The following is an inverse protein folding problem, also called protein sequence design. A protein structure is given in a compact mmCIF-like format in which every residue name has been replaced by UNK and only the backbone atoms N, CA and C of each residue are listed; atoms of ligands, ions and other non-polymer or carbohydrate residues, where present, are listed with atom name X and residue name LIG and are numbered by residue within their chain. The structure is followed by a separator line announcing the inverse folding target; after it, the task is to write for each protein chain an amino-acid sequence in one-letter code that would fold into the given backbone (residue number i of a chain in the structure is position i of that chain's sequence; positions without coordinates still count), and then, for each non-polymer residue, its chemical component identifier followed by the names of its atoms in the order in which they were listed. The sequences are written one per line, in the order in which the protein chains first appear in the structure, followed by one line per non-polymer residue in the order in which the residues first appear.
data_IF_274461104801
#
_entry.id   IF_274461104801
#
_cell.length_a   1.000
_cell.length_b   1.000
_cell.length_c   1.000
_cell.angle_alpha   90.00
_cell.angle_beta   90.00
_cell.angle_gamma   90.00
#
_symmetry.space_group_name_H-M   'P 1'
#
loop_
_entity.id
_entity.type
_entity.pdbx_description
1 polymer ?
#
# COMPACT_ATOMS: atom_id res chain seq x y z
N UNK A 1 -53.87 37.38 -10.71
CA UNK A 1 -55.47 37.72 -10.26
C UNK A 1 -55.10 36.53 -8.71
N UNK A 2 -55.19 36.39 -7.86
CA UNK A 2 -54.94 37.98 -6.64
C UNK A 2 -54.36 36.86 -5.77
N UNK A 3 -53.47 37.71 -5.39
CA UNK A 3 -53.29 38.29 -3.74
C UNK A 3 -54.18 37.05 -2.70
N UNK A 4 -53.34 37.73 -1.34
CA UNK A 4 -53.51 38.15 0.19
C UNK A 4 -53.80 36.77 0.89
N UNK A 5 -53.29 36.63 2.22
CA UNK A 5 -52.87 37.14 3.52
C UNK A 5 -52.00 36.67 4.51
N UNK A 6 -51.32 37.64 5.35
CA UNK A 6 -51.20 37.20 6.54
C UNK A 6 -51.89 36.92 7.46
N UNK A 7 -51.35 36.18 8.53
CA UNK A 7 -51.76 36.62 9.97
C UNK A 7 -50.88 35.60 11.13
N UNK A 8 -50.39 36.68 11.67
CA UNK A 8 -50.12 36.57 13.25
C UNK A 8 -50.61 36.04 14.13
N UNK A 9 -50.43 35.68 15.09
CA UNK A 9 -50.37 35.29 16.83
C UNK A 9 -49.75 34.62 17.71
N UNK A 10 -48.96 35.50 18.73
CA UNK A 10 -48.63 35.35 19.97
C UNK A 10 -49.69 35.82 20.85
N UNK A 11 -50.08 35.22 21.69
CA UNK A 11 -49.27 35.64 23.13
C UNK A 11 -48.30 35.11 24.04
N UNK A 12 -47.70 35.75 24.87
CA UNK A 12 -47.42 36.50 25.99
C UNK A 12 -48.13 35.36 27.44
N UNK A 13 -47.27 35.21 28.54
CA UNK A 13 -47.83 35.05 29.95
C UNK A 13 -46.60 34.26 30.85
N UNK A 14 -45.92 35.16 31.70
CA UNK A 14 -45.22 35.26 32.76
C UNK A 14 -45.59 34.44 33.83
N UNK A 15 -44.76 34.10 34.68
CA UNK A 15 -44.34 33.60 36.12
C UNK A 15 -43.61 33.46 36.93
N UNK A 16 -42.92 34.92 37.77
CA UNK A 16 -42.09 34.54 38.61
C UNK A 16 -42.16 33.69 39.63
N UNK A 17 -41.56 33.29 40.28
CA UNK A 17 -40.85 32.84 41.58
C UNK A 17 -39.86 32.91 42.32
N UNK A 18 -38.90 33.76 42.81
CA UNK A 18 -37.86 33.76 43.17
C UNK A 18 -37.85 33.31 44.80
N UNK A 19 -36.54 32.69 45.30
CA UNK A 19 -36.27 32.78 46.60
C UNK A 19 -34.99 33.60 47.11
N UNK A 20 -35.00 34.26 47.58
CA UNK A 20 -33.68 34.81 48.43
C UNK A 20 -33.75 34.37 49.50
N UNK A 21 -32.11 33.83 50.35
CA UNK A 21 -31.48 33.88 51.33
C UNK A 21 -30.49 34.11 51.35
N UNK A 22 -30.04 35.19 51.97
CA UNK A 22 -29.45 35.41 53.26
C UNK A 22 -28.17 35.05 53.77
N UNK A 23 -27.23 36.48 53.58
CA UNK A 23 -26.30 36.59 53.40
C UNK A 23 -25.89 36.42 55.10
N UNK A 24 -24.53 36.10 56.01
CA UNK A 24 -24.61 35.94 56.91
C UNK A 24 -22.42 36.64 57.25
N UNK A 25 -22.06 37.51 57.40
CA UNK A 25 -20.51 37.39 57.80
C UNK A 25 -20.22 36.84 59.03
N UNK A 26 -19.04 36.42 58.89
CA UNK A 26 -18.07 36.22 60.04
C UNK A 26 -16.89 36.03 59.01
N UNK A 27 -15.75 37.15 59.80
CA UNK A 27 -14.29 37.16 59.59
C UNK A 27 -13.87 36.24 60.44
N UNK A 28 -12.49 35.84 59.96
CA UNK A 28 -11.44 35.33 60.35
C UNK A 28 -10.39 35.07 59.24
N UNK A 29 -9.25 35.75 59.48
CA UNK A 29 -7.99 35.58 59.05
C UNK A 29 -7.38 34.04 58.73
N UNK A 30 -7.19 33.66 57.14
CA UNK A 30 -6.65 32.44 57.14
C UNK A 30 -6.49 32.55 55.72
N UNK A 31 -4.70 32.56 55.81
CA UNK A 31 -3.83 33.03 54.61
C UNK A 31 -4.25 31.56 53.90
N UNK A 32 -5.06 31.78 52.74
CA UNK A 32 -5.71 30.84 51.64
C UNK A 32 -4.34 30.38 50.78
N UNK A 33 -3.62 30.01 50.94
CA UNK A 33 -2.27 29.12 50.26
C UNK A 33 -3.17 28.81 49.16
N UNK A 34 -3.77 29.23 47.54
CA UNK A 34 -4.46 29.14 46.74
C UNK A 34 -3.29 28.34 45.83
N UNK A 35 -3.15 26.73 46.02
CA UNK A 35 -3.16 25.75 45.47
C UNK A 35 -3.50 25.73 43.99
N UNK A 36 -2.90 26.49 43.21
CA UNK A 36 -3.38 26.71 41.64
C UNK A 36 -2.85 25.32 41.39
N UNK A 37 -3.70 24.67 41.15
CA UNK A 37 -3.15 23.02 41.20
C UNK A 37 -3.49 23.63 39.13
N UNK A 38 -2.09 24.02 39.10
CA UNK A 38 -1.59 23.45 37.65
C UNK A 38 -1.54 22.32 37.53
N UNK A 39 -2.74 21.59 36.61
CA UNK A 39 -2.43 20.26 35.94
C UNK A 39 -2.32 20.34 34.98
N UNK A 40 -0.67 20.73 34.94
CA UNK A 40 0.17 20.09 33.68
C UNK A 40 0.01 18.60 33.56
N UNK A 41 -1.24 18.76 32.47
CA UNK A 41 -0.97 17.76 31.34
C UNK A 41 0.22 17.94 30.83
N UNK A 42 1.15 17.08 31.58
CA UNK A 42 2.06 16.49 30.57
C UNK A 42 1.16 15.68 29.83
N UNK A 43 0.90 15.95 28.83
CA UNK A 43 0.25 14.94 27.67
C UNK A 43 1.85 14.11 27.73
N UNK A 44 2.03 13.11 28.39
CA UNK A 44 2.66 12.13 27.89
C UNK A 44 2.11 11.62 26.26
N UNK A 45 2.55 12.53 25.41
CA UNK A 45 2.67 12.05 24.24
C UNK A 45 3.39 10.68 24.08
N UNK A 46 2.64 9.55 24.37
CA UNK A 46 3.33 8.07 23.62
C UNK A 46 3.98 8.49 22.19
N UNK A 47 4.66 9.37 21.95
CA UNK A 47 5.32 8.89 20.81
C UNK A 47 5.23 7.63 19.91
N UNK A 48 4.64 7.16 19.83
CA UNK A 48 4.11 6.13 19.13
C UNK A 48 4.97 6.50 17.75
N UNK A 49 6.18 6.22 17.41
CA UNK A 49 6.02 6.79 15.96
C UNK A 49 5.52 6.11 14.97
N UNK A 50 5.18 7.21 14.12
CA UNK A 50 3.95 6.67 12.97
C UNK A 50 4.55 5.22 12.37
N UNK A 51 4.17 4.55 11.87
CA UNK A 51 4.28 3.55 11.33
C UNK A 51 4.17 4.14 9.84
N UNK A 52 4.82 4.51 8.66
CA UNK A 52 5.38 4.95 7.35
C UNK A 52 4.63 3.75 6.65
N UNK A 53 4.07 4.61 5.47
CA UNK A 53 3.14 3.51 4.66
C UNK A 53 2.90 4.29 3.13
N UNK A 54 2.60 3.46 2.39
CA UNK A 54 2.49 3.55 0.37
C UNK A 54 1.19 4.79 0.64
N UNK A 55 1.42 5.81 0.47
CA UNK A 55 -0.36 6.69 0.42
C UNK A 55 0.11 7.64 -0.80
N UNK A 56 -1.54 8.31 -1.67
CA UNK A 56 -1.18 8.83 -2.35
C UNK A 56 -2.05 10.15 -1.39
N UNK A 57 -1.58 10.98 -1.26
CA UNK A 57 -2.18 12.44 -0.68
C UNK A 57 -3.52 13.18 -1.23
N UNK A 58 -3.13 13.65 -2.14
CA UNK A 58 -3.16 14.63 -3.44
C UNK A 58 -4.52 13.53 -3.96
N UNK A 59 -5.43 13.89 -4.84
CA UNK A 59 -6.21 13.53 -5.66
C UNK A 59 -6.30 13.82 -7.12
N UNK A 60 -4.95 15.02 -7.36
CA UNK A 60 -4.82 14.93 -8.44
C UNK A 60 -3.81 13.94 -8.77
N UNK A 61 -2.91 13.40 -8.03
CA UNK A 61 -1.82 12.60 -8.27
C UNK A 61 -2.23 11.65 -8.34
N UNK A 62 -1.64 10.38 -9.80
CA UNK A 62 -2.11 9.23 -9.94
C UNK A 62 -1.21 8.62 -10.21
N UNK A 63 -1.45 6.97 -10.96
CA UNK A 63 -0.33 6.18 -11.51
C UNK A 63 0.97 6.08 -10.93
N UNK A 64 0.99 6.41 -9.94
CA UNK A 64 2.14 6.77 -8.85
C UNK A 64 2.97 5.20 -8.66
N UNK A 65 4.14 4.93 -9.67
CA UNK A 65 5.18 4.07 -9.21
C UNK A 65 6.35 4.04 -9.21
N UNK A 66 6.83 3.26 -8.03
CA UNK A 66 8.35 3.14 -7.48
C UNK A 66 8.49 1.69 -7.67
N UNK A 67 9.77 1.69 -8.70
CA UNK A 67 10.44 -0.13 -9.38
C UNK A 67 11.84 0.05 -9.82
N UNK A 68 12.23 -0.75 -9.76
CA UNK A 68 13.56 -0.68 -9.90
C UNK A 68 13.82 -0.65 -11.69
N UNK A 69 14.39 0.45 -11.88
CA UNK A 69 15.03 0.61 -13.39
C UNK A 69 15.50 -0.54 -14.59
N UNK A 70 14.61 -0.82 -15.38
CA UNK A 70 14.80 -2.17 -16.14
C UNK A 70 14.60 -1.71 -17.69
N UNK A 71 14.83 -2.45 -18.81
CA UNK A 71 15.18 -2.25 -20.20
C UNK A 71 13.50 -2.58 -20.32
N UNK A 72 12.70 -3.49 -19.79
CA UNK A 72 11.40 -3.95 -20.37
C UNK A 72 10.33 -3.31 -19.23
N UNK A 73 9.48 -3.61 -19.94
CA UNK A 73 7.88 -2.68 -19.66
C UNK A 73 7.39 -3.94 -18.67
N UNK A 74 8.27 -5.03 -18.08
CA UNK A 74 7.32 -6.11 -16.90
C UNK A 74 8.09 -5.41 -15.73
N UNK A 75 9.75 -4.87 -15.81
CA UNK A 75 9.84 -4.26 -14.65
C UNK A 75 9.01 -2.85 -13.83
N UNK A 76 7.72 -2.29 -14.20
CA UNK A 76 7.07 -1.79 -13.89
C UNK A 76 6.41 -2.94 -12.40
N UNK A 77 6.20 -3.78 -12.58
CA UNK A 77 5.55 -5.17 -11.21
C UNK A 77 6.45 -5.56 -10.28
N UNK A 78 8.34 -5.28 -10.77
CA UNK A 78 9.13 -5.70 -10.02
C UNK A 78 9.02 -4.93 -8.52
N UNK A 79 9.42 -5.53 -7.44
CA UNK A 79 9.32 -4.59 -6.04
C UNK A 79 10.86 -4.09 -5.94
N UNK A 80 10.05 -2.27 -5.63
CA UNK A 80 11.24 -1.73 -5.34
C UNK A 80 12.26 -2.16 -4.29
N UNK A 81 12.80 -3.15 -4.23
CA UNK A 81 13.78 -3.67 -4.22
C UNK A 81 15.29 -3.85 -4.85
N UNK A 82 16.48 -3.05 -4.20
CA UNK A 82 17.54 -3.25 -4.30
C UNK A 82 18.77 -3.39 -3.69
N UNK A 83 20.24 -4.53 -4.05
CA UNK A 83 21.20 -4.31 -3.66
C UNK A 83 21.96 -3.08 -3.16
N UNK A 84 22.41 -3.00 -1.94
CA UNK A 84 23.26 -1.86 -1.97
C UNK A 84 24.54 -2.04 -2.74
N UNK A 85 24.73 -2.92 -3.50
CA UNK A 85 26.25 -2.56 -3.97
C UNK A 85 25.76 -2.59 -5.76
N UNK A 86 24.13 -2.69 -5.92
CA UNK A 86 23.72 -2.65 -7.79
C UNK A 86 24.03 -1.67 -8.17
N UNK A 87 24.08 -1.49 -9.39
CA UNK A 87 23.94 -0.21 -10.26
C UNK A 87 22.30 0.17 -10.67
N UNK A 88 21.98 -0.62 -10.60
CA UNK A 88 20.46 0.35 -11.14
C UNK A 88 19.95 0.60 -9.81
N UNK A 89 19.41 1.90 -10.45
CA UNK A 89 18.59 2.72 -10.09
C UNK A 89 17.43 2.30 -9.34
N UNK A 90 16.36 3.06 -8.56
CA UNK A 90 14.72 3.30 -8.86
C UNK A 90 14.43 4.25 -9.30
N UNK A 91 13.12 4.21 -9.85
CA UNK A 91 12.59 5.30 -10.58
C UNK A 91 11.12 5.11 -10.10
N UNK A 92 10.75 6.43 -9.74
CA UNK A 92 9.20 7.26 -9.45
C UNK A 92 8.23 7.82 -10.17
N UNK A 93 7.78 7.27 -10.59
CA UNK A 93 6.62 7.42 -12.01
C UNK A 93 5.38 8.15 -11.43
N UNK A 94 5.03 9.24 -11.61
CA UNK A 94 3.30 9.63 -11.11
C UNK A 94 3.13 10.92 -12.18
N UNK A 95 1.55 10.29 -12.46
CA UNK A 95 0.86 11.90 -13.22
C UNK A 95 0.25 12.65 -12.06
N UNK A 96 0.75 13.80 -12.30
CA UNK A 96 -0.69 14.95 -12.14
C UNK A 96 -1.50 15.49 -12.72
N UNK A 97 -2.57 15.64 -12.55
CA UNK A 97 -3.62 15.69 -13.72
C UNK A 97 -4.18 17.35 -13.18
N UNK A 98 -2.67 18.18 -13.67
CA UNK A 98 -2.85 19.73 -13.56
C UNK A 98 -2.43 20.26 -15.29
N UNK A 99 -2.43 21.66 -15.30
CA UNK A 99 -2.27 22.16 -16.59
C UNK A 99 -1.32 22.45 -16.37
N UNK A 100 -0.68 23.54 -15.43
CA UNK A 100 1.08 23.66 -15.35
C UNK A 100 1.66 22.75 -14.54
N UNK A 101 3.03 22.97 -14.74
CA UNK A 101 3.73 21.57 -13.48
C UNK A 101 3.80 22.95 -12.05
N UNK A 102 4.11 21.52 -11.36
CA UNK A 102 3.89 21.66 -9.66
C UNK A 102 5.46 22.30 -9.21
N UNK A 103 6.22 22.48 -8.17
CA UNK A 103 7.48 21.97 -8.09
C UNK A 103 7.56 21.15 -6.89
N UNK A 104 7.79 20.06 -7.36
CA UNK A 104 7.74 18.92 -6.29
C UNK A 104 9.69 18.65 -5.84
N UNK A 105 9.59 18.29 -4.18
CA UNK A 105 10.34 18.14 -3.82
C UNK A 105 10.80 16.62 -3.07
N UNK A 106 11.04 15.83 -3.40
CA UNK A 106 11.55 14.24 -2.66
C UNK A 106 12.63 14.59 -1.56
N UNK A 107 12.04 13.83 -0.82
CA UNK A 107 13.27 13.13 0.09
C UNK A 107 13.04 11.86 0.90
N UNK A 108 14.33 11.35 1.42
CA UNK A 108 14.47 10.25 1.87
C UNK A 108 14.12 9.77 3.41
N UNK A 109 13.27 8.64 4.16
CA UNK A 109 13.54 8.87 5.22
C UNK A 109 13.87 7.45 5.67
N UNK A 110 14.94 6.99 6.45
CA UNK A 110 15.66 5.98 6.51
C UNK A 110 14.47 5.27 7.94
N UNK A 111 13.71 3.76 7.74
CA UNK A 111 13.40 3.39 8.25
C UNK A 111 13.65 1.79 9.36
N UNK A 112 13.18 1.51 10.47
CA UNK A 112 13.81 0.05 10.85
C UNK A 112 12.91 -0.69 10.27
N UNK A 113 13.17 -2.30 10.42
CA UNK A 113 12.00 -3.19 10.05
C UNK A 113 10.78 -3.40 10.59
N UNK A 114 9.92 -2.47 11.11
CA UNK A 114 8.58 -2.36 11.30
C UNK A 114 8.27 -0.50 10.87
N UNK A 115 8.71 0.04 9.65
CA UNK A 115 8.53 1.23 8.87
C UNK A 115 8.27 2.06 10.21
N UNK A 116 8.81 1.95 11.33
CA UNK A 116 9.35 3.28 12.16
C UNK A 116 10.41 4.03 12.09
N UNK A 117 10.18 5.30 11.80
CA UNK A 117 11.39 6.11 11.70
C UNK A 117 12.72 5.87 12.23
N UNK A 118 13.95 5.65 11.59
CA UNK A 118 15.53 4.74 12.54
C UNK A 118 16.00 6.56 13.50
N UNK A 119 16.80 6.19 14.27
CA UNK A 119 17.30 6.92 14.79
C UNK A 119 19.33 7.47 13.63
N UNK A 120 18.65 7.11 12.40
CA UNK A 120 19.66 8.03 11.62
C UNK A 120 19.42 9.27 11.48
N UNK A 121 20.42 9.87 11.09
CA UNK A 121 20.67 11.57 10.80
C UNK A 121 20.51 11.13 8.87
N UNK A 122 19.74 12.18 8.27
CA UNK A 122 20.18 12.50 6.60
C UNK A 122 21.49 12.03 6.32
N UNK A 123 22.55 12.89 6.94
CA UNK A 123 24.16 12.43 6.59
C UNK A 123 25.00 11.25 7.09
N UNK A 124 23.89 10.27 8.21
CA UNK A 124 24.50 8.60 7.95
C UNK A 124 23.77 8.16 6.86
N UNK A 125 23.03 8.22 6.02
CA UNK A 125 22.60 7.31 4.77
C UNK A 125 22.62 8.28 3.93
N UNK A 126 22.44 9.62 3.38
CA UNK A 126 22.48 9.89 2.42
C UNK A 126 24.05 11.02 2.13
N UNK A 127 24.06 10.51 0.92
CA UNK A 127 25.58 11.36 0.18
C UNK A 127 25.41 12.48 -0.15
N UNK A 128 24.53 13.42 -0.46
CA UNK A 128 24.07 14.90 -1.12
C UNK A 128 22.87 14.99 0.21
N UNK A 129 22.50 16.27 0.05
CA UNK A 129 21.56 17.08 0.84
C UNK A 129 20.53 16.01 0.81
N UNK A 130 19.58 15.65 1.76
CA UNK A 130 18.47 15.23 1.30
C UNK A 130 17.25 15.71 1.04
N UNK A 131 16.99 16.76 0.06
CA UNK A 131 15.94 17.23 -0.62
C UNK A 131 16.55 17.79 -2.09
N UNK A 132 15.71 16.92 -2.86
CA UNK A 132 15.51 16.71 -4.11
C UNK A 132 14.61 17.32 -5.17
N UNK A 133 15.21 18.18 -5.92
CA UNK A 133 14.41 19.04 -7.09
C UNK A 133 13.64 17.50 -7.86
N UNK A 134 12.24 17.86 -8.18
CA UNK A 134 11.99 16.83 -8.78
C UNK A 134 11.87 18.05 -10.45
N UNK A 135 12.52 17.85 -11.28
CA UNK A 135 12.70 18.28 -12.36
C UNK A 135 12.39 17.70 -14.14
N UNK A 136 12.17 16.80 -13.72
CA UNK A 136 11.72 16.00 -14.99
C UNK A 136 10.81 15.25 -15.04
N UNK A 137 9.64 16.36 -15.97
CA UNK A 137 8.27 16.11 -16.44
C UNK A 137 8.60 16.14 -17.92
N UNK A 138 7.19 15.92 -17.96
CA UNK A 138 6.61 15.75 -19.52
C UNK A 138 5.24 16.11 -19.66
N UNK A 139 4.40 16.76 -20.28
CA UNK A 139 3.40 16.91 -21.30
C UNK A 139 2.49 15.55 -21.62
N UNK A 140 1.43 15.54 -21.14
CA UNK A 140 0.83 14.53 -21.85
C UNK A 140 0.20 14.81 -23.71
N UNK A 141 0.52 14.01 -24.19
CA UNK A 141 0.02 13.68 -25.82
C UNK A 141 -0.83 13.66 -26.27
N UNK A 142 -1.75 14.68 -26.37
CA UNK A 142 -3.07 13.63 -27.38
C UNK A 142 -4.16 13.57 -26.24
N UNK A 143 -4.30 13.34 -25.08
CA UNK A 143 -5.16 12.74 -24.27
C UNK A 143 -5.93 13.79 -23.73
N UNK A 144 -7.22 13.25 -23.69
CA UNK A 144 -8.48 13.48 -23.47
C UNK A 144 -8.46 14.61 -21.94
N UNK A 145 -8.19 13.56 -20.88
CA UNK A 145 -7.69 14.23 -19.51
C UNK A 145 -6.35 14.18 -19.66
N UNK A 146 -6.05 15.99 -20.09
CA UNK A 146 -4.80 16.34 -19.50
C UNK A 146 -3.80 15.99 -18.28
N UNK A 147 -2.42 15.52 -18.70
CA UNK A 147 -1.82 15.20 -17.32
C UNK A 147 -0.10 15.84 -17.35
N UNK A 148 0.27 16.10 -16.54
CA UNK A 148 1.96 16.01 -16.54
C UNK A 148 2.99 15.25 -15.55
N UNK A 149 2.97 13.97 -16.85
CA UNK A 149 3.97 12.98 -16.13
C UNK A 149 5.16 13.67 -15.62
N UNK A 150 5.81 12.99 -14.28
CA UNK A 150 6.88 13.11 -13.76
C UNK A 150 7.71 11.91 -13.42
N UNK A 151 9.17 11.48 -13.52
CA UNK A 151 10.27 11.16 -13.56
C UNK A 151 11.10 11.55 -12.66
N UNK A 152 11.36 10.45 -11.29
CA UNK A 152 12.44 10.76 -10.64
C UNK A 152 13.50 9.62 -10.22
N UNK A 153 14.68 9.79 -10.33
CA UNK A 153 15.55 8.60 -9.81
C UNK A 153 15.92 8.79 -8.43
N UNK A 154 15.43 7.93 -7.91
CA UNK A 154 15.96 7.94 -6.60
C UNK A 154 17.74 7.64 -6.41
N UNK A 155 17.79 8.77 -5.37
CA UNK A 155 19.43 9.06 -4.93
C UNK A 155 19.96 7.34 -4.56
N UNK A 156 21.34 6.93 -4.61
CA UNK A 156 21.90 6.42 -3.82
C UNK A 156 21.93 6.38 -2.50
N UNK A 157 21.88 5.46 -1.52
CA UNK A 157 22.09 5.40 -0.46
C UNK A 157 23.35 4.57 0.15
N UNK A 158 23.91 4.85 1.35
CA UNK A 158 24.83 4.28 1.59
C UNK A 158 24.50 3.32 2.68
N UNK A 159 23.45 3.17 3.32
CA UNK A 159 22.99 1.63 4.76
C UNK A 159 22.06 1.43 3.59
N UNK A 160 21.92 -0.20 4.15
CA UNK A 160 21.11 -1.01 3.99
C UNK A 160 19.66 -0.71 4.92
N UNK A 161 18.40 -1.13 4.66
CA UNK A 161 17.24 -1.06 5.61
C UNK A 161 16.13 -0.61 4.14
N UNK A 162 15.09 -0.04 5.27
CA UNK A 162 13.91 0.41 5.00
C UNK A 162 14.10 1.81 4.30
N UNK A 163 13.40 2.57 3.17
CA UNK A 163 13.41 3.83 3.04
C UNK A 163 11.79 4.32 2.91
N UNK A 164 11.34 5.86 3.10
CA UNK A 164 10.33 6.07 2.57
C UNK A 164 11.08 7.33 1.65
N UNK A 165 10.15 7.14 0.49
CA UNK A 165 10.17 7.96 -0.72
C UNK A 165 9.51 9.10 -0.73
N UNK A 166 9.12 10.07 0.51
CA UNK A 166 8.46 10.88 0.56
C UNK A 166 8.51 12.51 -0.24
N UNK A 167 7.65 12.74 -1.01
CA UNK A 167 7.22 13.88 -2.45
C UNK A 167 6.28 14.54 -1.60
N UNK A 168 6.77 16.17 -1.84
CA UNK A 168 5.48 16.90 -1.44
C UNK A 168 6.17 18.40 -2.24
N UNK A 169 5.22 19.50 -2.02
CA UNK A 169 4.98 20.56 -3.08
C UNK A 169 5.15 21.95 -2.12
N UNK A 170 6.53 22.80 -2.89
CA UNK A 170 6.95 24.10 -2.80
C UNK A 170 7.89 23.77 -1.80
N UNK A 171 8.61 23.18 -1.51
CA UNK A 171 9.41 22.67 -0.67
C UNK A 171 8.67 22.80 1.15
N UNK A 172 7.51 22.40 0.80
CA UNK A 172 7.03 22.53 2.49
C UNK A 172 7.27 21.17 2.68
N UNK A 173 7.94 20.46 4.10
CA UNK A 173 7.41 18.99 3.93
C UNK A 173 5.95 18.53 4.87
N UNK A 174 5.43 19.80 5.05
CA UNK A 174 3.83 19.36 5.80
C UNK A 174 3.04 18.90 4.23
N UNK A 175 3.21 19.85 3.21
CA UNK A 175 1.82 19.47 2.22
C UNK A 175 2.84 18.65 1.30
N UNK A 176 2.55 17.36 2.04
CA UNK A 176 2.76 16.04 0.90
C UNK A 176 1.65 15.62 0.04
N UNK A 177 2.09 15.21 -1.20
CA UNK A 177 1.13 14.58 -2.27
C UNK A 177 1.51 13.47 -2.39
N UNK A 178 2.57 12.53 -1.63
CA UNK A 178 3.05 10.93 -1.55
C UNK A 178 3.95 10.60 -0.65
N UNK A 179 4.00 9.27 -0.63
CA UNK A 179 4.65 8.53 -0.30
C UNK A 179 4.84 6.94 -0.60
N UNK A 180 5.76 6.30 -0.40
CA UNK A 180 6.57 5.39 -1.04
C UNK A 180 7.64 4.48 -0.41
N UNK A 181 7.60 2.87 -0.48
CA UNK A 181 8.25 2.31 0.34
C UNK A 181 9.29 1.91 -0.52
N UNK A 182 10.88 1.83 -0.13
CA UNK A 182 11.64 0.91 -0.88
C UNK A 182 12.62 0.15 0.02
N UNK A 183 13.49 -0.76 -0.52
CA UNK A 183 14.01 -1.84 0.62
C UNK A 183 15.39 -1.44 -0.54
N UNK A 184 16.47 -1.73 0.62
CA UNK A 184 18.12 -1.52 0.43
C UNK A 184 18.66 -2.95 0.83
N UNK A 185 19.16 -3.64 0.28
CA UNK A 185 19.68 -4.44 1.48
C UNK A 185 21.10 -5.23 0.85
N UNK A 186 21.89 -5.46 1.97
CA UNK A 186 23.43 -6.00 1.26
C UNK A 186 23.15 -7.65 2.29
N UNK A 187 24.02 -8.24 0.65
CA UNK A 187 24.53 -10.02 0.83
C UNK A 187 25.18 -10.57 1.76
N UNK A 188 25.02 -9.89 3.47
CA UNK A 188 25.79 -10.55 3.98
C UNK A 188 25.23 -11.55 4.98
N UNK A 189 24.11 -12.22 4.77
CA UNK A 189 23.57 -13.03 5.02
C UNK A 189 23.15 -13.83 3.88
N UNK A 190 23.34 -15.07 3.75
CA UNK A 190 22.57 -16.42 2.63
C UNK A 190 21.24 -16.52 3.14
N UNK A 191 20.15 -16.16 2.29
CA UNK A 191 19.28 -16.53 2.73
C UNK A 191 18.43 -17.78 1.36
N UNK A 192 18.27 -18.96 1.98
CA UNK A 192 16.78 -20.04 1.07
C UNK A 192 15.96 -19.51 1.57
N UNK A 193 14.70 -19.91 0.81
CA UNK A 193 13.63 -20.16 0.89
C UNK A 193 12.87 -21.17 0.12
N UNK A 194 11.18 -21.48 0.39
CA UNK A 194 11.10 -22.64 -0.54
C UNK A 194 9.49 -22.54 0.34
N UNK A 195 8.09 -22.63 -0.95
CA UNK A 195 7.31 -22.77 -0.66
C UNK A 195 6.91 -24.25 -0.47
N UNK A 196 5.69 -24.30 0.30
CA UNK A 196 5.92 -26.04 0.90
C UNK A 196 4.11 -25.91 1.21
N UNK A 197 3.49 -27.69 1.43
CA UNK A 197 2.27 -27.54 1.86
C UNK A 197 2.58 -27.13 3.44
N UNK A 198 1.64 -26.67 4.14
CA UNK A 198 1.36 -26.61 5.41
C UNK A 198 1.63 -27.93 6.19
N UNK A 199 2.19 -27.47 7.11
CA UNK A 199 3.13 -28.61 8.58
C UNK A 199 1.23 -29.40 9.21
N UNK A 200 0.57 -28.27 9.53
CA UNK A 200 -1.04 -29.04 9.47
C UNK A 200 -2.53 -29.83 8.45
N UNK A 201 -2.42 -30.42 8.52
CA UNK A 201 -3.45 -31.62 7.45
C UNK A 201 -4.48 -30.84 7.03
N UNK A 202 -5.05 -30.02 7.67
CA UNK A 202 -6.32 -29.37 8.42
C UNK A 202 -5.68 -27.73 6.72
N UNK A 203 -6.53 -28.12 5.96
CA UNK A 203 -6.13 -26.73 4.95
C UNK A 203 -4.78 -26.85 4.08
N UNK A 204 -4.46 -27.70 3.68
CA UNK A 204 -2.99 -27.89 3.03
C UNK A 204 -3.32 -27.61 1.37
N UNK A 205 -4.49 -27.66 0.76
CA UNK A 205 -5.13 -27.71 -0.34
C UNK A 205 -5.67 -26.01 -0.53
N UNK A 206 -5.65 -25.17 0.64
CA UNK A 206 -5.65 -23.60 0.06
C UNK A 206 -4.98 -22.91 0.81
N UNK A 207 -3.80 -23.24 1.40
CA UNK A 207 -2.46 -23.03 2.22
C UNK A 207 -1.08 -22.53 1.98
N UNK A 208 -0.66 -21.81 1.55
CA UNK A 208 1.21 -22.16 1.51
C UNK A 208 2.03 -21.39 2.72
N UNK A 209 3.34 -22.96 2.85
CA UNK A 209 3.79 -22.22 3.87
C UNK A 209 5.00 -22.20 3.37
N UNK A 210 5.81 -20.99 3.66
CA UNK A 210 6.91 -20.41 3.52
C UNK A 210 8.25 -21.14 4.02
N UNK A 211 9.16 -22.08 4.49
CA UNK A 211 10.09 -22.58 5.09
C UNK A 211 11.44 -21.64 4.78
N UNK A 212 12.39 -21.17 5.17
CA UNK A 212 13.44 -20.20 5.39
C UNK A 212 14.39 -21.05 6.23
N UNK A 213 15.56 -20.87 5.63
CA UNK A 213 17.08 -21.55 6.01
C UNK A 213 17.90 -20.51 5.86
N UNK A 214 18.64 -19.88 6.66
CA UNK A 214 19.89 -18.62 6.93
C UNK A 214 21.45 -19.33 7.38
N UNK A 215 22.29 -18.89 6.64
CA UNK A 215 23.25 -18.97 6.62
C UNK A 215 23.89 -17.57 7.60
N UNK A 216 24.65 -17.33 7.92
CA UNK A 216 24.74 -15.69 8.66
C UNK A 216 26.84 -16.06 8.77
N UNK A 217 27.09 -16.72 8.29
CA UNK A 217 28.57 -16.96 8.63
C UNK A 217 29.47 -15.95 8.27
N UNK A 218 29.28 -15.38 7.45
CA UNK A 218 29.86 -13.53 7.07
C UNK A 218 30.14 -12.67 8.34
N UNK A 219 29.52 -12.66 9.26
CA UNK A 219 28.75 -11.54 10.17
C UNK A 219 28.99 -12.80 11.24
N UNK A 220 29.40 -11.72 12.65
CA UNK A 220 29.44 -12.25 13.91
C UNK A 220 28.63 -11.76 15.32
N UNK A 221 27.73 -12.63 14.73
CA UNK A 221 26.20 -12.33 15.58
C UNK A 221 26.08 -13.10 16.95
N UNK A 222 25.93 -12.32 17.89
CA UNK A 222 26.12 -12.79 19.12
C UNK A 222 25.01 -13.78 19.81
N UNK A 223 23.68 -12.95 19.52
CA UNK A 223 22.07 -13.70 20.06
C UNK A 223 21.63 -14.11 18.84
N UNK A 224 21.77 -14.98 17.90
CA UNK A 224 20.79 -15.40 16.70
C UNK A 224 19.13 -14.83 17.15
N UNK A 225 18.90 -15.00 18.03
CA UNK A 225 17.43 -15.26 18.44
C UNK A 225 16.82 -13.78 18.94
N UNK A 226 17.35 -13.05 19.03
CA UNK A 226 17.35 -11.48 19.76
C UNK A 226 17.67 -10.51 18.37
N UNK A 227 18.98 -10.90 17.89
CA UNK A 227 19.22 -9.65 16.76
C UNK A 227 18.63 -9.91 15.58
N UNK A 228 18.71 -11.00 14.91
CA UNK A 228 17.53 -11.63 13.73
C UNK A 228 16.47 -11.24 13.54
N UNK A 229 15.61 -10.73 12.94
CA UNK A 229 14.42 -10.77 12.52
C UNK A 229 14.27 -11.10 11.03
N UNK A 230 13.36 -12.06 10.78
CA UNK A 230 12.11 -12.44 9.70
C UNK A 230 11.14 -11.78 8.95
N UNK A 231 11.11 -10.75 8.18
CA UNK A 231 9.71 -11.01 7.46
C UNK A 231 9.29 -11.41 6.34
N UNK A 232 8.29 -12.10 5.96
CA UNK A 232 7.72 -12.72 4.79
C UNK A 232 6.80 -11.86 4.49
N UNK A 233 6.47 -11.64 3.33
CA UNK A 233 5.40 -10.60 2.39
C UNK A 233 4.69 -11.79 1.16
N UNK A 234 3.62 -11.61 0.86
CA UNK A 234 2.88 -12.29 -0.02
C UNK A 234 2.57 -11.53 -1.40
N UNK A 235 3.09 -11.41 -2.66
CA UNK A 235 2.35 -10.51 -3.62
C UNK A 235 2.91 -9.14 -3.21
N UNK A 236 3.93 -8.71 -2.59
CA UNK A 236 4.37 -7.39 -1.84
C UNK A 236 3.42 -6.27 -1.50
N UNK A 237 2.55 -7.22 -0.63
CA UNK A 237 1.69 -7.03 0.29
C UNK A 237 2.15 -6.78 1.44
N UNK A 238 2.02 -5.43 2.40
CA UNK A 238 2.32 -4.91 3.71
C UNK A 238 1.02 -5.65 4.61
N UNK A 239 -0.27 -5.19 4.27
CA UNK A 239 -0.87 -5.77 5.30
C UNK A 239 -1.27 -7.36 5.37
N UNK A 240 -0.39 -8.08 4.58
CA UNK A 240 -0.16 -9.43 5.10
C UNK A 240 0.83 -10.40 5.39
N UNK A 241 1.84 -9.25 5.94
CA UNK A 241 3.30 -9.35 6.16
C UNK A 241 3.31 -10.33 7.33
N UNK A 242 4.13 -11.16 7.74
CA UNK A 242 4.32 -12.01 8.55
C UNK A 242 5.85 -11.99 9.33
N UNK A 243 5.63 -12.01 10.00
CA UNK A 243 7.92 -11.53 11.27
C UNK A 243 7.19 -12.82 11.88
N UNK A 244 8.31 -13.23 11.71
CA UNK A 244 8.45 -15.14 12.16
C UNK A 244 9.48 -14.44 13.70
N UNK A 245 8.87 -15.60 14.78
CA UNK A 245 8.92 -14.84 15.93
C UNK A 245 9.67 -15.78 16.24
N UNK A 246 10.01 -17.11 16.01
CA UNK A 246 11.07 -18.31 17.16
C UNK A 246 12.19 -19.19 15.58
N UNK A 247 13.29 -19.09 15.69
CA UNK A 247 13.70 -20.04 14.67
C UNK A 247 13.01 -21.80 15.49
N UNK A 248 13.35 -22.21 14.34
CA UNK A 248 12.56 -23.92 14.71
C UNK A 248 13.84 -24.48 15.18
N UNK A 249 14.82 -23.98 14.31
CA UNK A 249 16.44 -24.84 14.58
C UNK A 249 17.29 -23.54 14.40
N UNK A 250 18.42 -23.82 15.13
CA UNK A 250 19.60 -23.18 15.63
C UNK A 250 20.76 -24.47 15.41
N UNK A 251 21.91 -24.05 14.37
CA UNK A 251 23.23 -24.66 14.68
C UNK A 251 24.74 -23.71 14.88
N UNK A 252 24.62 -23.37 16.24
CA UNK A 252 25.79 -21.98 16.51
C UNK A 252 27.34 -22.37 15.84
N UNK A 253 27.49 -23.90 15.42
CA UNK A 253 28.67 -24.26 14.84
C UNK A 253 28.63 -24.18 13.21
N UNK A 254 27.17 -24.33 12.77
CA UNK A 254 27.41 -24.29 11.17
C UNK A 254 26.94 -22.50 10.90
N UNK A 255 27.07 -21.69 11.83
CA UNK A 255 26.30 -20.71 11.66
C UNK A 255 25.03 -20.72 10.71
N UNK A 256 24.14 -21.21 10.82
CA UNK A 256 22.84 -21.70 10.07
C UNK A 256 21.54 -21.63 11.21
N UNK A 257 20.51 -21.40 10.35
CA UNK A 257 19.12 -21.11 11.30
C UNK A 257 17.98 -21.59 10.45
N UNK A 258 17.02 -22.15 11.01
CA UNK A 258 15.66 -23.02 10.25
C UNK A 258 14.60 -22.00 10.61
N UNK A 259 13.67 -21.43 9.83
CA UNK A 259 12.84 -21.57 10.35
C UNK A 259 11.35 -21.98 9.57
N UNK A 260 11.21 -22.91 9.95
CA UNK A 260 10.03 -24.00 9.72
C UNK A 260 8.76 -24.17 10.49
N UNK A 261 8.16 -23.26 10.74
CA UNK A 261 7.04 -23.08 12.20
C UNK A 261 5.79 -24.63 11.68
N UNK A 262 5.39 -25.49 12.73
CA UNK A 262 4.86 -26.36 12.78
C UNK A 262 3.26 -25.69 13.06
N UNK A 263 2.71 -24.49 13.95
CA UNK A 263 1.91 -23.45 14.45
C UNK A 263 0.93 -22.86 13.01
N UNK A 264 1.95 -22.85 11.89
CA UNK A 264 1.25 -21.96 10.50
C UNK A 264 1.60 -20.30 10.76
N UNK A 265 2.90 -19.87 11.27
CA UNK A 265 3.18 -19.14 11.25
C UNK A 265 3.96 -17.76 10.53
N UNK A 266 4.84 -18.79 9.43
CA UNK A 266 4.82 -18.91 8.02
C UNK A 266 3.64 -19.26 7.54
N UNK A 267 2.65 -19.21 7.37
CA UNK A 267 1.59 -19.48 6.06
C UNK A 267 0.42 -18.57 5.80
N UNK A 268 0.23 -18.43 4.41
CA UNK A 268 -0.17 -17.86 4.07
C UNK A 268 -1.51 -18.17 3.29
N UNK A 269 -2.32 -17.59 3.22
CA UNK A 269 -4.15 -18.43 1.96
C UNK A 269 -3.08 -18.14 0.82
N UNK A 270 -3.48 -19.42 -0.05
CA UNK A 270 -3.11 -19.11 -1.39
C UNK A 270 -3.74 -18.04 -2.25
N UNK A 271 -5.06 -18.62 -1.99
CA UNK A 271 -6.15 -17.05 -2.36
C UNK A 271 -6.07 -18.02 -4.19
N UNK A 272 -6.54 -17.20 -4.89
CA UNK A 272 -6.69 -17.88 -6.42
C UNK A 272 -5.59 -17.23 -7.62
N UNK A 273 -5.61 -17.06 -8.73
CA UNK A 273 -5.25 -16.48 -9.47
C UNK A 273 -6.16 -14.69 -9.64
N UNK A 274 -5.22 -13.78 -9.86
CA UNK A 274 -5.99 -12.51 -9.44
C UNK A 274 -6.99 -12.42 -11.27
N UNK A 275 -7.72 -11.91 -10.74
CA UNK A 275 -9.16 -11.30 -11.92
C UNK A 275 -8.23 -10.11 -12.54
N UNK A 276 -8.75 -10.08 -13.95
CA UNK A 276 -7.88 -8.61 -14.73
C UNK A 276 -8.62 -8.11 -15.09
N UNK A 277 -8.68 -6.47 -15.71
CA UNK A 277 -8.82 -6.15 -16.84
C UNK A 277 -7.95 -5.26 -17.63
N UNK A 278 -7.69 -6.04 -19.06
CA UNK A 278 -7.31 -4.78 -20.38
C UNK A 278 -7.83 -4.06 -20.64
N UNK A 279 -7.04 -2.79 -20.30
CA UNK A 279 -7.09 -1.44 -20.68
C UNK A 279 -6.18 -0.98 -22.00
N UNK A 280 -5.54 -1.22 -22.19
CA UNK A 280 -4.39 -0.74 -23.23
C UNK A 280 -5.76 -0.76 -24.57
N UNK A 281 -6.81 -0.83 -24.60
CA UNK A 281 -7.38 -0.46 -26.11
C UNK A 281 -8.55 0.41 -26.08
N UNK A 282 -8.69 1.74 -26.45
CA UNK A 282 -9.90 2.55 -26.03
C UNK A 282 -10.51 2.71 -27.64
N UNK A 283 -10.23 1.88 -28.59
CA UNK A 283 -10.80 1.57 -30.16
C UNK A 283 -11.89 0.98 -30.09
N UNK A 284 -11.15 -0.50 -29.33
CA UNK A 284 -11.82 -1.89 -28.85
C UNK A 284 -11.54 -2.48 -27.61
N UNK A 285 -12.72 -3.34 -27.28
CA UNK A 285 -12.80 -3.44 -26.32
C UNK A 285 -11.81 -4.62 -25.75
N UNK A 286 -10.74 -4.33 -24.68
CA UNK A 286 -9.97 -5.17 -24.32
C UNK A 286 -10.34 -6.85 -23.55
N UNK A 287 -9.76 -7.57 -23.19
CA UNK A 287 -10.41 -8.72 -22.35
C UNK A 287 -10.65 -8.17 -20.75
N UNK A 288 -12.15 -8.86 -20.38
CA UNK A 288 -12.75 -8.60 -19.44
C UNK A 288 -13.64 -7.20 -19.39
N UNK A 289 -13.67 -6.31 -20.47
CA UNK A 289 -14.02 -5.07 -20.71
C UNK A 289 -15.64 -5.56 -21.65
N UNK A 290 -16.47 -5.11 -21.38
CA UNK A 290 -17.82 -5.25 -21.68
C UNK A 290 -18.19 -4.04 -22.99
N UNK A 291 -17.36 -2.49 -22.40
CA UNK A 291 -17.89 -1.93 -23.51
C UNK A 291 -16.87 -0.42 -23.25
N UNK A 292 -16.64 0.04 -23.80
CA UNK A 292 -15.64 1.55 -23.68
C UNK A 292 -16.57 2.64 -25.13
N UNK A 293 -17.08 3.77 -24.00
CA UNK A 293 -17.59 4.84 -24.50
C UNK A 293 -16.52 5.95 -24.60
N UNK A 294 -16.53 6.34 -25.42
CA UNK A 294 -15.63 7.71 -26.05
C UNK A 294 -16.31 8.80 -26.25
N UNK A 295 -16.17 10.04 -25.22
CA UNK A 295 -16.80 11.34 -25.50
C UNK A 295 -16.16 12.22 -26.28
N UNK A 296 -16.15 13.22 -25.91
CA UNK A 296 -15.19 14.29 -26.61
C UNK A 296 -13.93 14.66 -25.09
N UNK A 297 -14.30 14.76 -23.44
CA UNK A 297 -13.44 15.18 -22.88
C UNK A 297 -13.31 13.84 -21.69
N UNK A 298 -13.68 12.79 -22.01
CA UNK A 298 -13.43 11.88 -21.05
C UNK A 298 -13.98 10.17 -21.88
N UNK A 299 -13.17 9.12 -21.28
CA UNK A 299 -13.34 7.99 -21.90
C UNK A 299 -14.01 7.20 -20.82
N UNK A 300 -14.75 6.92 -20.88
CA UNK A 300 -15.75 5.69 -19.92
C UNK A 300 -15.70 4.28 -20.72
N UNK A 301 -15.23 3.00 -19.65
CA UNK A 301 -15.25 1.44 -19.61
C UNK A 301 -16.02 0.93 -18.47
N UNK A 302 -16.43 -0.16 -19.26
CA UNK A 302 -17.45 -1.15 -18.20
C UNK A 302 -16.55 -2.33 -17.69
N UNK A 303 -16.34 -2.84 -17.09
CA UNK A 303 -15.98 -4.37 -16.92
C UNK A 303 -17.34 -5.30 -17.54
N UNK A 304 -16.63 -6.60 -17.50
CA UNK A 304 -17.45 -7.90 -17.64
C UNK A 304 -18.57 -7.41 -15.83
N UNK A 305 -19.53 -8.41 -15.86
CA UNK A 305 -20.13 -8.64 -14.78
C UNK A 305 -19.63 -9.59 -13.92
N UNK A 306 -18.37 -9.75 -13.28
CA UNK A 306 -18.13 -10.75 -12.08
C UNK A 306 -18.97 -11.55 -11.25
N UNK A 307 -18.73 -12.65 -10.75
CA UNK A 307 -19.41 -13.82 -10.07
C UNK A 307 -18.03 -14.39 -9.06
N UNK A 308 -18.74 -14.78 -7.66
CA UNK A 308 -18.05 -15.57 -6.64
C UNK A 308 -17.44 -16.94 -7.45
N UNK A 309 -16.28 -17.45 -6.93
CA UNK A 309 -15.43 -18.66 -7.68
C UNK A 309 -15.02 -19.40 -6.98
N UNK A 310 -16.07 -19.30 -5.43
CA UNK A 310 -15.18 -20.43 -4.50
C UNK A 310 -14.74 -22.02 -4.45
N UNK A 311 -15.47 -22.66 -5.49
CA UNK A 311 -15.89 -23.84 -5.63
C UNK A 311 -15.30 -24.26 -6.57
N UNK A 312 -14.65 -23.37 -7.76
CA UNK A 312 -14.20 -24.11 -8.66
C UNK A 312 -13.01 -24.72 -9.11
N UNK A 313 -12.70 -25.26 -9.72
CA UNK A 313 -11.52 -26.41 -10.19
C UNK A 313 -10.30 -25.22 -10.50
N UNK A 314 -9.29 -25.54 -9.65
CA UNK A 314 -8.51 -24.33 -10.02
C UNK A 314 -8.06 -23.87 -11.48
N UNK A 315 -7.51 -23.01 -12.06
CA UNK A 315 -7.69 -22.82 -13.63
C UNK A 315 -6.49 -22.11 -13.56
N UNK A 316 -4.86 -22.26 -14.13
CA UNK A 316 -3.61 -21.52 -14.47
C UNK A 316 -4.02 -20.35 -15.59
N UNK A 317 -3.93 -19.56 -15.07
CA UNK A 317 -3.65 -18.17 -15.99
C UNK A 317 -2.85 -16.93 -15.92
N UNK A 318 -2.40 -15.93 -16.63
CA UNK A 318 -1.60 -15.35 -16.61
C UNK A 318 -2.31 -14.14 -15.90
N UNK A 319 -1.66 -14.03 -15.07
CA UNK A 319 -1.70 -12.27 -14.04
C UNK A 319 -0.59 -11.79 -13.21
N UNK A 320 -0.26 -10.73 -13.13
CA UNK A 320 0.36 -9.91 -12.36
C UNK A 320 0.67 -9.68 -10.85
N UNK A 321 0.00 -10.85 -9.98
CA UNK A 321 -0.07 -11.24 -8.96
C UNK A 321 -0.69 -9.71 -8.05
N UNK A 322 -1.21 -9.12 -8.53
CA UNK A 322 -2.45 -8.08 -8.33
C UNK A 322 -1.83 -6.48 -8.34
N UNK A 323 -0.86 -6.69 -9.59
CA UNK A 323 0.06 -5.22 -9.69
C UNK A 323 -0.56 -5.06 -10.59
N UNK A 324 -0.21 -4.07 -10.99
CA UNK A 324 -0.67 -3.47 -12.61
C UNK A 324 0.51 -2.75 -13.62
N UNK A 325 0.28 -2.46 -15.01
CA UNK A 325 1.10 -2.13 -15.69
C UNK A 325 0.50 -1.07 -16.44
N UNK A 326 1.45 0.31 -16.49
CA UNK A 326 0.81 1.00 -17.73
C UNK A 326 1.21 1.02 -19.06
N UNK A 327 0.69 0.97 -20.30
CA UNK A 327 0.73 0.59 -21.72
C UNK A 327 -0.44 0.46 -21.90
N UNK A 328 0.15 1.27 -23.80
CA UNK A 328 -1.23 1.80 -24.47
C UNK A 328 -0.84 0.92 -25.50
N UNK A 329 -1.63 -0.07 -26.38
CA UNK A 329 -1.54 -0.57 -27.63
C UNK A 329 -2.05 0.30 -28.98
N UNK A 330 -2.61 1.15 -28.60
CA UNK A 330 -3.47 2.66 -29.68
C UNK A 330 -2.41 3.10 -30.48
N UNK A 331 -1.09 2.72 -29.84
CA UNK A 331 0.10 3.87 -30.23
C UNK A 331 1.25 3.42 -30.68
N UNK A 332 0.85 2.31 -31.28
CA UNK A 332 2.46 1.10 -31.62
C UNK A 332 4.13 2.53 -31.83
N UNK A 333 4.95 2.08 -30.80
CA UNK A 333 5.90 3.00 -30.89
C UNK A 333 5.80 4.60 -30.44
N UNK A 334 4.99 4.40 -29.71
CA UNK A 334 4.61 5.82 -29.08
C UNK A 334 5.24 6.28 -27.36
N UNK A 335 5.16 6.82 -27.03
CA UNK A 335 5.76 6.83 -25.59
C UNK A 335 4.54 6.60 -24.46
N UNK A 336 4.48 5.60 -23.92
CA UNK A 336 2.99 4.98 -23.10
C UNK A 336 2.85 5.75 -21.71
N UNK A 337 3.92 6.68 -20.99
CA UNK A 337 3.69 7.27 -19.91
C UNK A 337 3.14 8.27 -19.89
N UNK A 338 3.13 8.86 -21.79
CA UNK A 338 2.34 10.72 -22.20
C UNK A 338 1.62 10.45 -22.82
N UNK A 339 1.25 8.92 -23.58
CA UNK A 339 0.06 9.16 -24.51
C UNK A 339 -1.08 8.32 -23.97
N UNK A 340 -0.87 7.61 -23.03
CA UNK A 340 -2.39 6.63 -22.77
C UNK A 340 -3.06 7.55 -22.18
N UNK A 341 -4.37 7.41 -22.06
CA UNK A 341 -5.58 8.01 -21.74
C UNK A 341 -5.85 7.19 -20.31
N UNK A 342 -6.54 8.80 -19.30
CA UNK A 342 -7.35 8.32 -18.43
C UNK A 342 -8.63 7.46 -18.63
N UNK A 343 -9.08 6.74 -18.00
CA UNK A 343 -10.12 6.09 -18.35
C UNK A 343 -11.36 6.50 -16.77
N UNK A 344 -12.11 6.38 -16.51
CA UNK A 344 -13.34 5.83 -15.94
C UNK A 344 -13.75 4.31 -15.86
N UNK A 345 -13.47 3.47 -15.18
CA UNK A 345 -13.41 2.36 -15.64
C UNK A 345 -14.40 1.91 -14.01
N UNK A 346 -15.86 1.41 -14.58
CA UNK A 346 -16.79 0.74 -13.73
C UNK A 346 -16.68 -0.45 -13.48
N UNK A 347 -16.28 -1.45 -12.69
CA UNK A 347 -16.34 -3.06 -11.93
C UNK A 347 -17.77 -3.02 -11.89
N UNK A 348 -17.97 -4.53 -12.15
CA UNK A 348 -19.44 -4.79 -11.56
C UNK A 348 -19.20 -6.10 -11.29
N UNK A 349 -19.73 -6.42 -9.66
CA UNK A 349 -19.75 -7.98 -9.12
C UNK A 349 -21.12 -8.40 -8.13
N UNK A 350 -21.49 -9.83 -8.72
CA UNK A 350 -22.94 -9.69 -7.74
C UNK A 350 -22.55 -10.96 -6.83
N UNK A 351 -22.76 -10.90 -6.19
CA UNK A 351 -22.99 -11.50 -4.54
C UNK A 351 -24.04 -11.49 -3.59
N UNK A 352 -23.90 -12.06 -2.65
CA UNK A 352 -25.15 -11.65 -1.29
C UNK A 352 -25.21 -10.21 -1.29
N UNK A 353 -26.49 -9.51 -1.42
CA UNK A 353 -26.61 -8.31 -0.49
C UNK A 353 -26.21 -8.48 0.65
N UNK A 354 -26.59 -7.24 1.35
CA UNK A 354 -26.30 -6.70 2.92
C UNK A 354 -24.85 -7.31 3.20
N UNK A 355 -23.67 -7.54 2.42
CA UNK A 355 -22.30 -7.82 2.28
C UNK A 355 -21.33 -6.17 2.33
N UNK A 356 -20.69 -6.13 3.05
CA UNK A 356 -19.12 -4.81 2.37
C UNK A 356 -18.55 -5.50 1.63
N UNK A 357 -18.16 -5.25 0.80
CA UNK A 357 -17.37 -6.01 -0.11
C UNK A 357 -16.14 -4.83 -1.07
N UNK A 358 -15.03 -5.25 -0.65
CA UNK A 358 -13.88 -4.58 -1.49
C UNK A 358 -12.77 -5.16 -2.34
N UNK A 359 -12.75 -4.32 -3.17
CA UNK A 359 -11.92 -4.99 -4.17
C UNK A 359 -10.47 -4.72 -3.88
N UNK A 360 -9.54 -5.71 -4.13
CA UNK A 360 -7.95 -5.56 -3.78
C UNK A 360 -7.09 -6.07 -4.68
N UNK A 361 -6.33 -5.26 -4.81
CA UNK A 361 -4.88 -4.57 -5.63
C UNK A 361 -4.26 -3.34 -5.69
N UNK A 362 -3.01 -3.60 -6.39
CA UNK A 362 -2.13 -2.50 -6.13
C UNK A 362 -2.91 -0.81 -6.57
N UNK A 363 -4.15 -1.13 -7.87
CA UNK A 363 -4.78 -0.12 -8.12
C UNK A 363 -5.76 0.38 -6.98
N UNK A 364 -5.97 -0.49 -6.08
CA UNK A 364 -7.01 0.18 -4.60
C UNK A 364 -6.14 0.16 -3.59
N UNK A 365 -4.68 0.56 -3.58
CA UNK A 365 -4.09 0.27 -2.68
C UNK A 365 -4.12 -0.74 -1.54
N UNK A 366 -4.25 -1.90 -2.62
CA UNK A 366 -4.74 -3.11 -1.06
C UNK A 366 -6.31 -2.98 -0.51
N UNK A 367 -7.33 -2.39 -1.35
CA UNK A 367 -8.22 -1.93 -0.38
C UNK A 367 -8.70 -0.66 0.68
N UNK A 368 -7.36 -0.05 0.77
CA UNK A 368 -6.81 0.99 2.04
C UNK A 368 -7.93 2.50 0.96
N UNK A 369 -7.88 2.13 -0.17
CA UNK A 369 -8.18 3.34 -1.25
C UNK A 369 -9.99 3.71 -1.00
N UNK A 370 -10.87 4.57 -0.94
CA UNK A 370 -12.17 4.75 -0.87
C UNK A 370 -12.62 3.85 -2.19
N UNK A 371 -12.07 4.13 -3.35
CA UNK A 371 -12.39 3.49 -4.19
C UNK A 371 -12.94 1.90 -4.23
N UNK A 372 -12.17 1.64 -3.24
CA UNK A 372 -12.17 0.22 -2.88
C UNK A 372 -13.61 -0.41 -2.40
N UNK A 373 -14.26 0.34 -1.89
CA UNK A 373 -15.55 0.51 -1.07
C UNK A 373 -16.50 -0.23 -2.54
N UNK A 374 -16.85 -1.06 -2.75
CA UNK A 374 -18.11 -1.20 -3.72
C UNK A 374 -19.66 -1.01 -3.25
N UNK A 375 -19.82 -0.42 -3.86
CA UNK A 375 -21.53 0.15 -3.62
C UNK A 375 -22.94 -0.80 -4.23
N UNK A 376 -24.03 -1.39 -3.19
CA UNK A 376 -24.50 -1.90 -3.61
C UNK A 376 -25.64 -0.84 -4.65
N UNK A 377 -26.30 -1.75 -5.32
CA UNK A 377 -27.22 -1.44 -6.02
C UNK A 377 -28.54 -2.11 -5.96
N UNK A 378 -29.26 -2.09 -5.87
CA UNK A 378 -30.70 -2.73 -5.02
C UNK A 378 -31.63 -3.06 -6.07
N UNK A 379 -31.25 -2.33 -7.30
CA UNK A 379 -32.53 -2.41 -8.64
C UNK A 379 -31.70 -3.39 -9.32
N UNK A 380 -30.48 -3.11 -9.51
CA UNK A 380 -29.97 -4.10 -10.64
C UNK A 380 -29.57 -5.26 -9.76
N UNK A 381 -29.64 -5.42 -8.69
CA UNK A 381 -28.63 -6.48 -8.03
C UNK A 381 -27.17 -6.98 -7.89
N UNK A 382 -26.61 -5.73 -7.86
CA UNK A 382 -25.28 -5.67 -8.53
C UNK A 382 -24.54 -4.82 -7.50
N UNK A 383 -23.31 -5.16 -7.33
CA UNK A 383 -22.00 -4.02 -6.71
C UNK A 383 -21.24 -3.40 -7.52
N UNK A 384 -20.91 -2.18 -7.55
CA UNK A 384 -19.85 -1.32 -8.20
C UNK A 384 -19.24 -0.35 -7.72
N UNK A 385 -17.49 -0.33 -8.39
CA UNK A 385 -17.38 1.00 -8.03
C UNK A 385 -16.72 1.44 -9.13
N UNK A 386 -16.50 2.79 -9.57
CA UNK A 386 -15.67 3.30 -10.43
C UNK A 386 -14.31 4.22 -10.09
N UNK A 387 -13.30 3.83 -11.37
CA UNK A 387 -12.15 4.16 -10.95
C UNK A 387 -11.17 4.66 -11.88
N UNK A 388 -10.90 6.16 -11.44
CA UNK A 388 -9.97 6.44 -13.04
C UNK A 388 -8.66 5.94 -12.98
N UNK A 389 -8.57 5.31 -13.78
CA UNK A 389 -7.06 4.54 -14.70
C UNK A 389 -6.22 4.63 -15.11
N UNK A 390 -4.94 4.84 -15.84
CA UNK A 390 -4.56 4.86 -17.13
C UNK A 390 -4.63 3.31 -17.93
N UNK A 391 -4.53 3.84 -19.51
CA UNK A 391 -4.63 2.71 -19.93
C UNK A 391 -3.75 1.63 -19.80
N UNK A 392 -3.96 1.01 -19.27
CA UNK A 392 -3.23 -0.21 -18.78
C UNK A 392 -3.84 -1.59 -18.69
N UNK A 393 -2.93 -2.76 -17.85
CA UNK A 393 -3.46 -3.83 -17.60
C UNK A 393 -3.53 -3.93 -16.12
N UNK A 394 -4.85 -4.07 -15.39
CA UNK A 394 -4.89 -4.08 -13.66
C UNK A 394 -5.49 -5.56 -13.22
N UNK A 395 -4.59 -5.70 -12.69
CA UNK A 395 -5.12 -6.91 -11.73
C UNK A 395 -6.05 -6.79 -10.28
N UNK A 396 -7.16 -7.70 -10.02
CA UNK A 396 -7.59 -7.60 -8.72
C UNK A 396 -7.99 -8.89 -8.08
N UNK A 397 -8.95 -8.56 -7.00
CA UNK A 397 -9.52 -9.63 -6.17
C UNK A 397 -10.55 -8.83 -5.74
N UNK A 398 -11.85 -9.99 -5.19
CA UNK A 398 -12.88 -9.47 -4.18
C UNK A 398 -12.64 -10.08 -3.20
N UNK A 399 -13.42 -9.15 -2.26
CA UNK A 399 -13.29 -9.76 -0.61
C UNK A 399 -14.24 -9.19 0.17
N UNK A 400 -14.82 -9.68 1.17
CA UNK A 400 -15.55 -9.80 2.27
C UNK A 400 -15.32 -8.91 3.44
N UNK A 401 -15.03 -7.27 3.49
CA UNK A 401 -14.93 -6.92 4.73
C UNK A 401 -14.84 -6.90 6.04
N UNK A 402 -14.64 -7.64 7.54
CA UNK A 402 -15.46 -8.14 8.48
C UNK A 402 -14.39 -7.89 9.57
N UNK A 403 -14.79 -7.17 10.45
CA UNK A 403 -13.96 -6.58 11.37
C UNK A 403 -12.81 -6.30 11.66
N UNK A 404 -12.47 -5.28 10.37
CA UNK A 404 -11.48 -4.85 10.11
C UNK A 404 -10.40 -5.41 9.17
N UNK A 405 -10.34 -7.26 8.94
CA UNK A 405 -9.97 -7.85 8.09
C UNK A 405 -10.75 -8.12 6.59
N UNK A 406 -9.58 -8.60 5.65
CA UNK A 406 -10.41 -8.54 4.11
C UNK A 406 -10.31 -10.16 4.07
N UNK A 407 -11.70 -10.52 3.84
CA UNK A 407 -11.40 -12.33 3.28
C UNK A 407 -12.17 -12.49 2.00
N UNK A 408 -10.98 -13.01 1.00
CA UNK A 408 -10.99 -12.99 0.01
C UNK A 408 -11.56 -14.48 -0.70
N UNK A 409 -11.61 -15.58 0.37
CA UNK A 409 -11.66 -17.17 -0.17
C UNK A 409 -13.15 -17.42 0.17
N UNK A 410 -14.46 -16.62 0.17
CA UNK A 410 -15.70 -17.06 -0.26
C UNK A 410 -15.96 -16.33 -1.29
N UNK A 411 -14.87 -15.61 -2.02
CA UNK A 411 -15.57 -14.79 -3.33
C UNK A 411 -14.40 -15.37 -4.77
N UNK A 412 -13.15 -15.65 -4.03
CA UNK A 412 -12.51 -15.93 -4.83
C UNK A 412 -11.67 -17.66 -4.94
N UNK A 413 -11.87 -18.37 -3.67
CA UNK A 413 -11.22 -19.68 -3.23
C UNK A 413 -10.29 -19.36 -3.01
N UNK A 414 -9.55 -20.84 -2.79
CA UNK A 414 -8.01 -20.84 -2.15
C UNK A 414 -7.26 -21.91 -3.03
N UNK A 415 -6.65 -22.14 -3.37
CA UNK A 415 -5.88 -23.45 -4.11
C UNK A 415 -4.04 -23.28 -4.06
N UNK A 416 -3.80 -24.74 -3.16
CA UNK A 416 -2.44 -24.26 -2.83
C UNK A 416 -1.32 -24.34 -4.30
N UNK A 417 -1.93 -24.66 -5.43
CA UNK A 417 -0.78 -23.91 -6.78
C UNK A 417 -1.45 -22.83 -7.50
N UNK A 418 -1.65 -21.88 -6.62
CA UNK A 418 -1.93 -20.59 -6.76
C UNK A 418 -0.15 -20.14 -6.79
N UNK A 419 -0.07 -19.37 -8.41
CA UNK A 419 1.49 -19.04 -8.42
C UNK A 419 1.81 -17.84 -7.83
N UNK A 420 1.51 -17.47 -6.40
CA UNK A 420 2.07 -16.29 -5.54
C UNK A 420 3.64 -16.38 -5.27
N UNK A 421 4.00 -15.02 -5.46
CA UNK A 421 5.31 -14.46 -5.14
C UNK A 421 5.14 -14.20 -4.00
N UNK A 422 6.88 -14.61 -3.39
CA UNK A 422 6.93 -14.55 -2.05
C UNK A 422 8.54 -13.58 -1.39
N UNK A 423 8.63 -12.77 -0.78
CA UNK A 423 9.86 -11.82 -0.25
C UNK A 423 9.78 -12.72 0.78
N UNK A 424 11.18 -12.81 0.98
CA UNK A 424 11.64 -12.94 2.62
C UNK A 424 12.99 -11.99 2.80
N UNK A 425 12.64 -11.33 3.68
CA UNK A 425 13.45 -9.74 4.02
C UNK A 425 13.90 -10.82 5.42
N UNK A 426 15.11 -9.99 5.71
CA UNK A 426 16.00 -11.27 6.45
C UNK A 426 16.85 -9.08 7.50
N UNK A 427 16.69 -8.76 8.64
CA UNK A 427 17.01 -8.07 9.34
C UNK A 427 17.52 -8.12 10.45
N UNK A 428 18.87 -7.66 10.61
CA UNK A 428 20.04 -7.74 11.48
C UNK A 428 20.33 -6.49 12.43
N UNK A 429 20.30 -6.45 13.81
CA UNK A 429 20.67 -5.77 14.50
C UNK A 429 21.62 -5.55 15.42
N UNK A 430 22.37 -5.35 15.12
CA UNK A 430 23.93 -5.81 15.78
C UNK A 430 24.08 -4.27 17.11
N UNK A 431 24.52 -5.02 18.30
CA UNK A 431 24.86 -4.69 19.39
C UNK A 431 25.00 -3.14 19.40
N UNK A 432 24.43 -2.66 20.28
CA UNK A 432 24.84 -0.92 19.70
C UNK A 432 24.42 0.18 18.31
N UNK A 433 24.04 -0.75 17.38
CA UNK A 433 23.20 -0.05 16.28
C UNK A 433 21.94 0.74 16.67
N UNK A 434 21.63 1.89 15.83
CA UNK A 434 21.00 3.01 16.00
C UNK A 434 19.77 2.58 14.54
N UNK A 435 19.85 1.23 14.16
CA UNK A 435 19.14 0.96 12.81
C UNK A 435 19.13 -0.78 12.47
N UNK A 436 18.01 -1.19 12.06
CA UNK A 436 17.82 -2.74 11.40
C UNK A 436 18.54 -2.56 9.88
N UNK A 437 19.36 -3.11 9.94
CA UNK A 437 20.22 -3.45 8.72
C UNK A 437 19.07 -4.42 7.91
N UNK A 438 19.17 -4.98 6.84
CA UNK A 438 18.53 -5.83 5.28
C UNK A 438 19.75 -6.12 5.23
N UNK A 439 20.02 -6.99 5.90
CA UNK A 439 21.20 -7.97 5.18
C UNK A 439 21.17 -9.35 4.52
N UNK A 440 19.70 -9.43 3.93
CA UNK A 440 19.74 -10.71 3.43
C UNK A 440 18.43 -10.63 3.04
N UNK A 441 17.83 -11.03 1.67
CA UNK A 441 16.56 -10.61 0.61
C UNK A 441 16.77 -11.87 -0.75
N UNK A 442 15.36 -12.63 -0.63
CA UNK A 442 14.99 -13.40 -1.89
C UNK A 442 13.54 -13.40 -1.81
N UNK A 443 13.73 -13.58 -3.27
CA UNK A 443 12.31 -13.60 -4.16
C UNK A 443 11.91 -14.59 -4.47
N UNK A 444 10.97 -15.21 -4.53
CA UNK A 444 10.20 -16.83 -4.71
C UNK A 444 9.58 -16.42 -5.91
N UNK A 445 9.94 -16.45 -7.39
CA UNK A 445 8.86 -16.30 -8.18
C UNK A 445 8.60 -17.70 -8.99
N UNK A 446 7.77 -18.63 -8.42
CA UNK A 446 7.72 -19.84 -9.26
C UNK A 446 7.34 -20.01 -10.09
N UNK A 447 6.38 -19.36 -11.35
CA UNK A 447 6.95 -19.68 -12.65
C UNK A 447 6.27 -18.30 -13.08
N UNK A 448 6.65 -17.42 -13.28
CA UNK A 448 6.78 -15.73 -13.93
C UNK A 448 6.83 -15.91 -15.32
N UNK A 449 5.71 -16.15 -15.94
CA UNK A 449 5.23 -16.10 -17.22
C UNK A 449 5.13 -14.33 -17.45
N UNK A 450 6.05 -13.75 -18.59
CA UNK A 450 6.11 -12.89 -19.54
C UNK A 450 5.06 -12.33 -19.89
N UNK A 451 4.43 -11.22 -19.95
CA UNK A 451 3.40 -10.81 -20.67
C UNK A 451 3.84 -10.33 -22.01
#
# INVERSE_FOLDING_TARGET
MGRIGRSDFYPSGENWLGFSIGFNFLSSNMIKLRLVALVLFFGIGNGFSQVLEDKIYSQDIQSARLFPLGAQSDSQIDAPVISLSDQRSLILLFDDLAYDPELYTAKLIHCNSNWQKSSLRDNDFSINFNQYTIEDYEYSVNTRIPYIHYRFLVPRVTKSGNYILKVYRNRDEEDVILTKRFMVYEELFTVGAAIVPPSQTENRRALQQINTVLNYSKVEVMDPTTQIKILIRQNQRWDNAKYLSKPTFLNEIAKTIRYEPFDGESTFRAGNEFRFVDLRFIRATGVNISSVTVEENVIFAESNLDIPRPGGTYSQYLDLNGQYIVYTNDRPGGNPEVESEYIYTTFFFRADPNRKIKMLGSLTGWGRNPEADLKYDPKNNVYSTSILLKQGWYDFQYGYAESGEINTEPLEGSHFETENEYEVLVYFRNLGSRYDQLVGYVHLQPNRRRL
#
